data_IF_617492127797
#
_entry.id   IF_617492127797
#
_cell.length_a   1.000
_cell.length_b   1.000
_cell.length_c   1.000
_cell.angle_alpha   90.00
_cell.angle_beta   90.00
_cell.angle_gamma   90.00
#
_symmetry.space_group_name_H-M   'P 1'
#
loop_
_entity.id
_entity.type
_entity.pdbx_description
1 polymer ?
#
# COMPACT_ATOMS: atom_id res chain seq x y z
N UNK A 1 -25.88 18.53 6.73
CA UNK A 1 -24.46 18.94 7.14
C UNK A 1 -23.34 17.40 7.39
N UNK A 2 -23.17 17.04 6.29
CA UNK A 2 -21.88 15.94 6.87
C UNK A 2 -20.90 16.81 7.49
N UNK A 3 -20.57 15.90 8.49
CA UNK A 3 -19.80 16.01 9.31
C UNK A 3 -17.95 15.17 8.89
N UNK A 4 -17.28 16.17 8.17
CA UNK A 4 -16.08 15.70 7.95
C UNK A 4 -15.38 15.60 9.21
N UNK A 5 -14.87 14.37 9.50
CA UNK A 5 -13.79 14.28 10.59
C UNK A 5 -12.47 15.03 10.17
N UNK A 6 -12.04 16.19 11.13
CA UNK A 6 -10.69 16.83 10.90
C UNK A 6 -9.58 15.95 11.26
N UNK A 7 -9.18 15.60 9.10
CA UNK A 7 -7.87 14.79 9.23
C UNK A 7 -7.18 15.55 10.12
N UNK A 8 -6.22 15.00 11.24
CA UNK A 8 -5.15 15.24 12.05
C UNK A 8 -3.90 14.94 10.76
N UNK A 9 -3.39 15.80 10.58
CA UNK A 9 -2.31 15.80 9.91
C UNK A 9 -1.60 15.09 10.34
N UNK A 10 -0.88 13.67 9.99
CA UNK A 10 0.34 12.85 10.58
C UNK A 10 1.34 13.57 10.09
N UNK A 11 1.75 14.72 9.99
CA UNK A 11 2.98 15.67 10.82
C UNK A 11 3.52 15.63 12.14
N UNK A 12 3.86 14.64 12.99
CA UNK A 12 3.84 14.98 13.85
C UNK A 12 6.14 15.49 13.92
N UNK A 13 6.25 16.66 14.16
CA UNK A 13 7.52 17.12 14.07
C UNK A 13 8.39 16.34 14.49
N UNK A 14 9.50 15.42 13.85
CA UNK A 14 10.38 15.43 14.62
C UNK A 14 10.21 13.50 14.14
N UNK A 15 9.10 13.12 13.27
CA UNK A 15 8.83 11.72 13.45
C UNK A 15 10.02 11.24 12.78
N UNK A 16 10.51 10.08 12.60
CA UNK A 16 11.19 9.10 11.76
C UNK A 16 10.10 8.17 10.78
N UNK A 17 11.11 8.45 9.74
CA UNK A 17 10.04 7.84 8.05
C UNK A 17 9.97 6.34 8.83
N UNK A 18 9.02 5.64 8.49
CA UNK A 18 8.99 4.32 8.19
C UNK A 18 9.14 3.90 7.48
N UNK A 19 8.83 2.16 7.19
CA UNK A 19 9.46 1.81 5.96
C UNK A 19 8.16 0.47 5.69
N UNK A 20 7.99 0.39 4.94
CA UNK A 20 6.91 -0.30 4.14
C UNK A 20 7.14 -1.87 3.33
N UNK A 21 6.44 -2.68 3.44
CA UNK A 21 7.01 -3.69 2.52
C UNK A 21 5.40 -4.16 1.54
N UNK A 22 5.08 -4.34 0.09
CA UNK A 22 4.27 -4.54 0.03
C UNK A 22 4.32 -5.88 -0.97
N UNK A 23 4.23 -7.25 -0.06
CA UNK A 23 3.85 -8.18 -0.73
C UNK A 23 3.15 -8.30 -1.89
N UNK A 24 3.35 -8.74 -3.33
CA UNK A 24 2.51 -8.63 -3.94
C UNK A 24 2.52 -10.18 -4.46
N UNK A 25 1.30 -11.19 -4.34
CA UNK A 25 1.06 -12.42 -5.12
C UNK A 25 0.17 -12.33 -6.20
N UNK A 26 0.92 -13.50 -7.25
CA UNK A 26 0.15 -13.76 -8.42
C UNK A 26 -0.46 -15.43 -8.04
N UNK A 27 -1.60 -15.51 -8.22
CA UNK A 27 -2.56 -16.05 -8.29
C UNK A 27 -2.96 -16.82 -9.50
N UNK A 28 -3.17 -18.07 -9.66
CA UNK A 28 -3.74 -18.62 -10.61
C UNK A 28 -5.07 -19.74 -10.55
N UNK A 29 -5.82 -18.57 -10.63
CA UNK A 29 -7.47 -19.57 -9.87
C UNK A 29 -7.75 -19.28 -8.17
N UNK A 30 -9.36 -20.23 -7.82
CA UNK A 30 -9.56 -19.78 -7.03
C UNK A 30 -8.34 -20.69 -5.09
N UNK A 31 -8.11 -21.45 -5.71
CA UNK A 31 -7.49 -22.38 -4.69
C UNK A 31 -6.30 -21.85 -4.65
N UNK A 32 -5.28 -21.26 -5.69
CA UNK A 32 -4.62 -20.45 -5.25
C UNK A 32 -3.91 -19.17 -4.14
N UNK A 33 -5.80 -19.12 -5.02
CA UNK A 33 -5.85 -17.66 -3.60
C UNK A 33 -6.84 -18.06 -1.82
N UNK A 34 -7.55 -19.63 -2.38
CA UNK A 34 -7.50 -19.54 -0.98
C UNK A 34 -6.49 -20.05 -0.44
N UNK A 35 -5.89 -20.88 -0.95
CA UNK A 35 -4.27 -21.34 0.44
C UNK A 35 -3.44 -20.16 0.54
N UNK A 36 -3.40 -19.18 -0.49
CA UNK A 36 -2.65 -17.71 0.23
C UNK A 36 -3.30 -16.90 0.96
N UNK A 37 -4.69 -17.07 1.19
CA UNK A 37 -5.76 -16.65 2.13
C UNK A 37 -5.57 -17.19 3.55
N UNK A 38 -5.71 -18.38 3.77
CA UNK A 38 -5.40 -19.26 4.74
C UNK A 38 -3.80 -18.73 5.33
N UNK A 39 -2.89 -19.23 5.08
CA UNK A 39 -2.19 -18.65 5.02
C UNK A 39 -1.39 -17.29 5.62
N UNK A 40 -1.93 -16.30 4.92
CA UNK A 40 -2.37 -14.96 5.54
C UNK A 40 -2.98 -14.95 6.83
N UNK A 41 -4.17 -15.25 7.14
CA UNK A 41 -5.04 -15.70 8.13
C UNK A 41 -4.56 -16.18 9.11
N UNK A 42 -4.22 -17.06 9.04
CA UNK A 42 -3.65 -18.25 10.36
C UNK A 42 -1.89 -18.43 10.72
N UNK A 43 -1.27 -17.98 9.86
CA UNK A 43 -0.15 -18.07 9.93
C UNK A 43 0.72 -16.49 10.27
N UNK A 44 0.60 -16.19 8.90
CA UNK A 44 1.47 -14.71 8.66
C UNK A 44 1.32 -13.77 9.56
N UNK A 45 -0.06 -13.12 9.87
CA UNK A 45 -0.70 -11.89 10.02
C UNK A 45 -0.51 -12.10 12.03
N UNK A 46 -0.97 -13.20 12.37
CA UNK A 46 -0.45 -14.01 13.70
C UNK A 46 0.76 -13.93 14.35
N UNK A 47 1.64 -14.49 13.21
CA UNK A 47 3.16 -14.12 13.80
C UNK A 47 3.98 -12.80 13.60
N UNK A 48 3.31 -12.20 12.76
CA UNK A 48 3.77 -10.59 12.93
C UNK A 48 3.06 -9.40 13.84
N UNK A 49 1.92 -9.96 14.08
CA UNK A 49 1.32 -9.18 15.83
C UNK A 49 2.16 -9.74 16.47
N UNK A 50 2.43 -11.19 17.13
CA UNK A 50 3.09 -11.31 17.74
C UNK A 50 4.75 -10.57 17.67
N UNK A 51 5.40 -10.39 16.66
CA UNK A 51 6.46 -9.59 16.82
C UNK A 51 6.25 -7.79 16.92
N UNK A 52 5.04 -7.53 16.78
CA UNK A 52 4.39 -6.38 17.42
C UNK A 52 4.16 -5.48 16.56
N UNK A 53 4.13 -5.87 15.36
CA UNK A 53 3.68 -5.18 13.63
C UNK A 53 1.92 -5.36 13.60
N UNK A 54 1.83 -4.43 13.71
CA UNK A 54 0.16 -4.46 13.39
C UNK A 54 0.03 -3.78 11.89
N UNK A 55 -1.21 -3.27 11.83
CA UNK A 55 -1.94 -2.29 10.80
C UNK A 55 -1.17 -3.16 9.85
N UNK A 56 -1.83 -4.64 9.57
CA UNK A 56 -1.35 -5.17 8.11
C UNK A 56 -2.54 -5.50 7.54
N UNK A 57 -2.49 -4.63 6.12
CA UNK A 57 -3.54 -4.60 5.17
C UNK A 57 -3.63 -5.89 4.11
N UNK A 58 -4.11 -6.33 3.86
CA UNK A 58 -4.24 -7.70 3.07
C UNK A 58 -5.59 -6.88 1.87
N UNK A 59 -5.14 -6.91 0.64
CA UNK A 59 -6.05 -6.12 -0.25
C UNK A 59 -6.38 -6.91 -1.33
N UNK A 60 -7.63 -6.89 -2.34
CA UNK A 60 -8.25 -7.80 -3.63
C UNK A 60 -8.52 -7.05 -4.60
N UNK A 61 -7.84 -6.78 -5.06
CA UNK A 61 -9.01 -6.02 -7.07
C UNK A 61 -10.40 -6.05 -6.63
N UNK A 62 -10.64 -5.13 -6.95
CA UNK A 62 -12.51 -5.67 -7.17
C UNK A 62 -12.77 -5.77 -8.58
N UNK A 63 -13.81 -6.04 -8.97
CA UNK A 63 -13.99 -7.14 -9.73
C UNK A 63 -14.04 -6.21 -11.12
N UNK A 64 -14.08 -5.45 -11.29
CA UNK A 64 -13.83 -4.55 -12.31
C UNK A 64 -12.69 -4.25 -13.12
N UNK A 65 -11.66 -5.06 -11.97
CA UNK A 65 -10.15 -4.35 -12.12
C UNK A 65 -9.50 -5.88 -12.69
N UNK A 66 -8.66 -5.15 -13.95
CA UNK A 66 -7.94 -6.24 -14.80
C UNK A 66 -7.47 -7.30 -13.99
N UNK A 67 -6.90 -6.93 -12.71
CA UNK A 67 -6.11 -8.28 -11.80
C UNK A 67 -6.82 -8.44 -11.23
N UNK A 68 -8.27 -8.58 -11.02
CA UNK A 68 -9.63 -9.56 -10.23
C UNK A 68 -8.77 -10.77 -10.19
N UNK A 69 -8.93 -11.51 -9.08
CA UNK A 69 -8.92 -13.10 -8.96
C UNK A 69 -7.26 -13.42 -9.43
N UNK A 70 -6.17 -12.51 -9.60
CA UNK A 70 -4.92 -12.67 -10.25
C UNK A 70 -3.91 -11.93 -9.08
N UNK A 71 -4.14 -10.91 -8.60
CA UNK A 71 -3.47 -10.13 -7.11
C UNK A 71 -4.03 -10.44 -6.28
N UNK A 72 -3.38 -10.74 -5.11
CA UNK A 72 -3.32 -10.05 -3.46
C UNK A 72 -2.09 -9.20 -3.37
N UNK A 73 -2.32 -8.11 -2.77
CA UNK A 73 -1.44 -7.16 -2.20
C UNK A 73 -0.94 -7.25 -0.51
N UNK A 74 -0.35 -7.14 -0.01
CA UNK A 74 0.14 -7.34 1.65
C UNK A 74 0.56 -6.38 2.08
N UNK A 75 0.69 -5.42 2.66
CA UNK A 75 0.88 -3.80 3.30
C UNK A 75 1.87 -4.52 4.17
N UNK A 76 2.70 -4.29 4.68
CA UNK A 76 3.25 -4.78 6.12
C UNK A 76 4.61 -3.18 6.46
N UNK A 77 3.78 -2.48 7.78
CA UNK A 77 4.79 -1.32 8.15
C UNK A 77 5.51 -1.85 8.71
N UNK A 78 7.14 -1.18 8.89
CA UNK A 78 7.95 -0.99 10.19
C UNK A 78 8.49 0.38 10.51
N UNK A 79 8.48 0.08 11.87
CA UNK A 79 8.88 1.70 12.28
C UNK A 79 10.92 1.64 12.06
N UNK A 80 11.72 0.71 11.69
CA UNK A 80 12.82 1.09 11.25
C UNK A 80 12.95 -0.55 10.50
N UNK A 81 13.77 0.16 9.32
CA UNK A 81 14.78 -1.24 8.27
C UNK A 81 15.03 -2.25 8.88
N UNK A 82 15.53 -2.21 10.45
CA UNK A 82 15.89 -3.23 11.30
C UNK A 82 15.04 -3.87 11.29
N UNK A 83 13.65 -3.63 11.70
CA UNK A 83 12.57 -4.34 12.18
C UNK A 83 12.17 -5.60 11.18
N UNK A 84 12.51 -5.18 9.53
CA UNK A 84 12.03 -6.05 8.37
C UNK A 84 12.85 -7.33 8.55
N UNK A 85 14.78 -6.83 9.05
CA UNK A 85 15.17 -8.21 9.38
C UNK A 85 14.97 -8.92 10.15
N UNK A 86 14.68 -8.60 11.79
CA UNK A 86 14.47 -9.15 12.89
C UNK A 86 13.10 -9.96 12.45
N UNK A 87 12.13 -9.60 12.34
CA UNK A 87 10.60 -9.82 11.59
C UNK A 87 11.03 -11.24 10.65
N UNK A 88 11.56 -10.87 9.64
CA UNK A 88 12.00 -12.14 8.76
C UNK A 88 12.85 -13.29 9.19
N UNK A 89 13.86 -13.13 10.22
CA UNK A 89 14.54 -14.27 11.01
C UNK A 89 13.58 -14.59 12.16
N UNK A 90 12.72 -14.04 12.70
CA UNK A 90 11.95 -14.66 13.87
C UNK A 90 10.73 -15.34 13.03
N UNK A 91 10.30 -15.21 11.94
CA UNK A 91 9.29 -16.13 10.75
C UNK A 91 10.37 -17.36 11.24
N UNK A 92 11.95 -17.53 11.00
CA UNK A 92 12.23 -18.90 10.40
C UNK A 92 12.27 -20.16 11.50
N UNK A 93 11.76 -19.18 12.48
CA UNK A 93 12.10 -19.91 14.05
C UNK A 93 11.26 -20.04 14.87
N UNK A 94 9.78 -19.49 14.20
CA UNK A 94 8.40 -19.24 14.99
C UNK A 94 8.11 -20.72 14.90
N UNK A 95 8.03 -21.55 15.81
CA UNK A 95 7.23 -22.80 15.56
C UNK A 95 5.37 -22.73 15.28
N UNK A 96 4.85 -21.86 16.31
CA UNK A 96 3.51 -21.84 15.98
C UNK A 96 3.58 -21.21 14.29
N UNK A 97 4.08 -19.66 13.47
CA UNK A 97 3.79 -19.90 12.55
C UNK A 97 4.33 -20.84 11.33
N UNK A 98 5.36 -21.80 11.67
CA UNK A 98 5.40 -23.08 10.79
C UNK A 98 4.57 -23.97 11.22
N UNK A 99 3.94 -24.22 12.03
CA UNK A 99 2.96 -25.19 12.25
C UNK A 99 1.85 -24.95 11.48
N UNK A 100 1.20 -23.91 11.50
CA UNK A 100 -0.05 -22.95 10.77
C UNK A 100 0.23 -22.92 9.28
N UNK A 101 1.21 -22.49 8.62
CA UNK A 101 1.53 -22.00 7.54
C UNK A 101 2.29 -22.79 6.77
N UNK A 102 2.70 -24.54 6.93
CA UNK A 102 3.14 -25.78 6.39
C UNK A 102 3.09 -26.21 5.31
N UNK A 103 1.48 -26.17 5.01
CA UNK A 103 0.92 -26.78 3.99
C UNK A 103 1.25 -25.47 2.70
N UNK A 104 1.57 -24.48 2.91
CA UNK A 104 1.76 -22.72 1.95
C UNK A 104 3.40 -22.78 2.02
N UNK A 105 4.28 -22.96 3.49
CA UNK A 105 5.99 -22.53 3.24
C UNK A 105 6.82 -23.99 2.66
N UNK A 106 5.78 -25.47 3.36
CA UNK A 106 6.42 -26.53 2.97
C UNK A 106 6.39 -27.27 1.02
N UNK A 107 5.28 -26.19 0.47
CA UNK A 107 4.55 -26.42 -0.84
C UNK A 107 5.22 -27.13 -1.70
N UNK A 108 5.37 -28.14 -2.52
CA UNK A 108 6.04 -28.34 -3.58
C UNK A 108 5.46 -27.86 -4.88
N UNK A 109 6.25 -27.79 -6.18
CA UNK A 109 6.01 -27.01 -7.27
C UNK A 109 4.37 -28.17 -8.07
N UNK A 110 4.31 -28.81 -7.37
CA UNK A 110 2.86 -29.71 -7.73
C UNK A 110 1.86 -29.00 -7.17
N UNK A 111 2.04 -28.52 -5.97
CA UNK A 111 0.64 -27.72 -5.34
C UNK A 111 1.15 -26.73 -4.98
N UNK A 112 1.73 -25.69 -5.85
CA UNK A 112 2.44 -24.17 -5.61
C UNK A 112 0.89 -23.48 -4.94
N UNK A 113 1.32 -22.70 -4.17
CA UNK A 113 0.64 -22.27 -3.34
C UNK A 113 -0.16 -20.40 -4.06
N UNK A 114 0.84 -20.04 -5.04
CA UNK A 114 0.62 -19.14 -5.41
C UNK A 114 2.11 -19.32 -6.72
N UNK A 115 2.04 -18.55 -8.20
CA UNK A 115 2.75 -18.64 -8.95
C UNK A 115 4.02 -18.36 -8.58
N UNK A 116 3.56 -16.56 -8.10
CA UNK A 116 4.93 -15.79 -7.80
C UNK A 116 4.61 -14.95 -6.78
N UNK A 117 5.91 -14.26 -6.07
CA UNK A 117 5.58 -13.38 -5.41
C UNK A 117 6.39 -11.98 -5.51
N UNK A 118 6.01 -10.86 -5.45
CA UNK A 118 7.19 -9.70 -5.41
C UNK A 118 7.30 -9.00 -3.94
N UNK A 119 8.29 -8.66 -3.34
CA UNK A 119 8.47 -8.23 -2.45
C UNK A 119 9.23 -6.55 -2.63
N UNK A 120 8.28 -5.57 -2.70
CA UNK A 120 8.70 -4.26 -2.67
C UNK A 120 8.92 -3.51 -1.56
N UNK A 121 10.33 -3.07 -1.06
CA UNK A 121 10.37 -2.55 0.15
C UNK A 121 10.47 -0.81 -0.08
N UNK A 122 9.98 -0.22 0.82
CA UNK A 122 9.89 1.71 0.64
C UNK A 122 10.10 2.57 1.86
N UNK A 123 10.70 3.68 1.78
CA UNK A 123 10.50 4.58 2.89
C UNK A 123 9.67 5.37 2.63
N UNK A 124 8.96 5.35 3.63
CA UNK A 124 8.07 6.67 3.83
C UNK A 124 8.42 8.27 3.67
N UNK A 125 7.36 8.52 2.40
CA UNK A 125 8.06 10.45 2.28
C UNK A 125 8.42 11.06 3.41
N UNK A 126 8.16 12.00 3.62
CA UNK A 126 9.21 12.97 4.69
C UNK A 126 8.13 13.96 5.05
N UNK A 127 7.31 14.42 4.37
CA UNK A 127 5.78 14.79 4.67
C UNK A 127 4.58 13.84 4.83
N UNK A 128 4.99 12.89 5.00
CA UNK A 128 4.45 12.14 5.66
C UNK A 128 4.82 10.50 5.78
N UNK A 129 5.73 10.91 6.99
CA UNK A 129 7.26 9.64 7.65
C UNK A 129 6.25 8.44 8.67
N UNK A 130 5.11 8.53 8.86
CA UNK A 130 3.99 7.71 9.43
C UNK A 130 3.07 7.40 8.68
N UNK A 131 2.60 5.60 8.64
CA UNK A 131 1.46 5.43 8.35
C UNK A 131 -0.12 5.70 9.05
N UNK A 132 -1.45 5.97 8.61
CA UNK A 132 -2.10 6.15 8.81
C UNK A 132 -3.50 5.66 8.34
N UNK A 133 -3.89 4.42 9.31
CA UNK A 133 -4.74 3.65 8.83
C UNK A 133 -6.60 4.77 9.52
N UNK A 134 -7.14 5.28 8.22
CA UNK A 134 -8.60 5.44 8.30
C UNK A 134 -9.50 5.00 8.85
N UNK A 135 -10.21 5.14 9.93
CA UNK A 135 -11.77 4.71 10.22
C UNK A 135 -12.72 5.24 9.64
N UNK A 136 -13.50 3.72 8.90
CA UNK A 136 -14.80 3.97 8.56
C UNK A 136 -15.73 3.34 9.12
N UNK A 137 -17.13 3.99 8.82
CA UNK A 137 -18.01 3.49 9.61
C UNK A 137 -18.58 2.40 8.71
N UNK A 138 -18.42 3.07 6.79
CA UNK A 138 -18.74 1.88 6.13
C UNK A 138 -18.19 0.46 6.33
N UNK A 139 -18.98 -0.73 5.75
CA UNK A 139 -18.76 -2.00 5.51
C UNK A 139 -17.45 -2.29 5.42
N UNK A 140 -16.46 -2.88 5.48
CA UNK A 140 -15.07 -3.00 4.50
C UNK A 140 -15.48 -3.44 3.19
N UNK A 141 -16.27 -4.32 2.75
CA UNK A 141 -16.98 -4.87 1.22
C UNK A 141 -16.96 -3.25 0.44
N UNK A 142 -17.55 -2.01 1.59
CA UNK A 142 -17.83 -1.00 0.39
C UNK A 142 -16.60 -0.17 0.21
N UNK A 143 -15.11 -0.62 1.21
CA UNK A 143 -14.44 0.42 0.78
C UNK A 143 -13.61 0.09 -0.08
N UNK A 144 -13.40 1.36 -0.26
CA UNK A 144 -12.45 1.39 -1.79
C UNK A 144 -10.66 1.75 -1.69
N UNK A 145 -9.98 0.85 -1.64
CA UNK A 145 -8.26 0.97 -1.68
C UNK A 145 -7.84 1.29 -2.74
N UNK A 146 -7.05 2.54 -3.13
CA UNK A 146 -6.32 2.49 -4.29
C UNK A 146 -5.32 2.52 -4.54
N UNK A 147 -4.22 1.18 -4.48
CA UNK A 147 -2.68 1.27 -4.67
C UNK A 147 -2.13 1.50 -6.10
N UNK A 148 -1.37 2.78 -6.38
CA UNK A 148 -0.77 3.35 -7.52
C UNK A 148 0.79 3.07 -6.97
N UNK A 149 1.68 3.36 -8.68
CA UNK A 149 2.44 2.88 -8.78
C UNK A 149 3.13 3.55 -9.63
N UNK A 150 4.07 4.56 -9.77
CA UNK A 150 4.34 5.76 -10.63
C UNK A 150 6.24 5.37 -11.07
N UNK A 151 6.18 4.33 -12.20
CA UNK A 151 7.50 4.76 -13.00
C UNK A 151 8.22 6.16 -13.60
N UNK A 152 9.42 6.24 -13.46
CA UNK A 152 10.01 7.08 -13.68
C UNK A 152 10.53 6.68 -15.10
N UNK A 153 11.39 7.56 -15.54
CA UNK A 153 12.50 7.07 -16.87
C UNK A 153 13.82 7.37 -16.49
N UNK A 154 14.22 7.70 -15.04
CA UNK A 154 15.34 7.69 -14.51
C UNK A 154 15.19 8.13 -12.94
N UNK A 155 16.17 7.99 -12.16
CA UNK A 155 16.37 8.02 -10.75
C UNK A 155 15.90 9.51 -10.67
N UNK A 156 16.82 10.75 -11.37
CA UNK A 156 16.87 11.90 -11.09
C UNK A 156 15.19 12.24 -11.51
N UNK A 157 14.54 11.97 -12.42
CA UNK A 157 13.03 12.18 -12.18
C UNK A 157 12.14 11.69 -11.71
N UNK A 158 12.50 10.20 -10.80
CA UNK A 158 11.76 9.95 -10.21
C UNK A 158 12.06 10.51 -8.39
N UNK A 159 13.04 11.04 -8.01
CA UNK A 159 13.42 12.02 -6.83
C UNK A 159 12.70 13.40 -6.91
N UNK A 160 12.43 13.74 -8.50
CA UNK A 160 11.94 15.38 -8.60
C UNK A 160 10.66 14.87 -8.38
N UNK A 161 9.91 13.96 -9.16
CA UNK A 161 8.36 13.54 -8.58
C UNK A 161 8.34 12.91 -7.47
N UNK A 162 8.96 12.70 -6.35
CA UNK A 162 9.06 12.79 -4.37
C UNK A 162 9.25 13.91 -4.21
N UNK A 163 9.75 15.06 -5.09
CA UNK A 163 9.87 16.45 -4.45
C UNK A 163 8.59 16.85 -4.58
N UNK A 164 8.32 16.57 -5.50
CA UNK A 164 6.70 17.36 -5.63
C UNK A 164 5.64 16.86 -5.22
N UNK A 165 5.88 15.72 -4.51
CA UNK A 165 4.71 15.44 -3.58
C UNK A 165 4.92 15.84 -1.99
N UNK A 166 6.43 16.08 -1.80
CA UNK A 166 6.80 16.62 -0.34
C UNK A 166 6.33 18.21 -0.73
N UNK A 167 7.62 18.70 -0.84
CA UNK A 167 7.62 20.36 -1.16
C UNK A 167 7.12 20.89 -2.16
N UNK A 168 7.02 20.05 -3.29
CA UNK A 168 5.59 20.76 -4.10
C UNK A 168 4.26 21.08 -3.72
N UNK A 169 3.42 20.25 -2.51
CA UNK A 169 2.84 20.29 -1.87
C UNK A 169 1.81 19.25 -2.72
N UNK A 170 1.82 18.69 -3.43
CA UNK A 170 1.14 17.39 -3.53
C UNK A 170 0.17 16.94 -2.50
N UNK A 171 0.81 16.54 -1.69
CA UNK A 171 0.36 15.61 -0.31
C UNK A 171 -0.53 16.50 0.37
N UNK A 172 -0.28 17.84 0.65
CA UNK A 172 -1.29 18.44 0.60
C UNK A 172 -2.38 19.03 0.23
N UNK A 173 -2.25 18.69 -1.21
CA UNK A 173 -3.88 18.69 -1.75
C UNK A 173 -4.81 17.10 -1.57
N UNK A 174 -4.22 16.50 -1.37
CA UNK A 174 -4.88 15.00 -0.75
C UNK A 174 -5.51 15.68 0.54
N UNK A 175 -4.74 16.01 1.30
CA UNK A 175 -5.55 16.80 2.96
C UNK A 175 -6.99 17.39 2.34
N UNK A 176 -6.11 18.78 1.83
CA UNK A 176 -6.95 19.79 1.76
C UNK A 176 -8.27 18.85 0.57
N UNK A 177 -8.72 17.93 -0.15
CA UNK A 177 -9.27 17.65 -0.98
C UNK A 177 -10.40 16.37 -0.06
N UNK A 178 -9.77 16.27 1.30
CA UNK A 178 -9.97 14.87 2.37
C UNK A 178 -9.85 13.28 1.90
N UNK A 179 -9.01 13.06 0.95
CA UNK A 179 -8.17 12.15 0.39
C UNK A 179 -7.89 11.70 1.70
N UNK A 180 -8.12 10.06 1.82
CA UNK A 180 -7.14 9.78 3.12
C UNK A 180 -5.93 8.92 2.24
N UNK A 181 -5.16 9.17 2.53
CA UNK A 181 -3.86 8.73 2.55
C UNK A 181 -3.05 8.39 3.00
N UNK A 182 -3.23 6.48 2.76
CA UNK A 182 -2.43 5.49 3.92
C UNK A 182 -1.04 5.63 4.38
N UNK A 183 0.07 5.16 2.90
CA UNK A 183 1.22 5.74 3.15
C UNK A 183 1.72 6.29 1.56
N UNK A 184 2.55 7.21 1.48
CA UNK A 184 3.29 7.47 0.28
C UNK A 184 5.16 6.87 1.00
N UNK A 185 5.31 5.84 -0.30
CA UNK A 185 6.70 5.13 -0.47
C UNK A 185 7.70 5.65 -1.59
N UNK A 186 8.90 5.46 -1.17
CA UNK A 186 9.49 5.85 -1.84
C UNK A 186 10.44 4.00 -2.05
N UNK A 187 10.40 3.78 -3.59
CA UNK A 187 10.81 2.29 -3.79
C UNK A 187 12.25 2.05 -3.52
N UNK A 188 12.96 1.48 -2.45
CA UNK A 188 14.23 1.54 -2.40
C UNK A 188 14.84 -0.22 -3.37
N UNK A 189 13.79 -1.23 -2.73
CA UNK A 189 14.32 -2.31 -3.39
C UNK A 189 12.85 -2.80 -3.79
N UNK A 190 13.08 -3.81 -4.90
CA UNK A 190 12.02 -4.79 -5.79
C UNK A 190 11.94 -4.00 -6.87
N UNK A 191 11.16 -4.36 -8.31
CA UNK A 191 11.10 -4.43 -9.52
C UNK A 191 10.66 -3.10 -9.86
N UNK A 192 11.10 -2.53 -11.22
CA UNK A 192 10.19 -1.93 -12.26
C UNK A 192 10.98 -0.49 -11.63
N UNK A 193 12.17 -0.67 -10.96
CA UNK A 193 12.77 0.57 -10.44
C UNK A 193 12.88 1.47 -11.52
N UNK A 194 13.22 3.08 -11.70
CA UNK A 194 13.14 3.94 -10.30
C UNK A 194 11.51 3.86 -10.11
N UNK A 195 10.78 3.67 -8.93
CA UNK A 195 9.42 3.89 -9.06
C UNK A 195 9.06 4.64 -7.50
N UNK A 196 8.11 5.21 -7.29
CA UNK A 196 7.18 5.58 -5.84
C UNK A 196 6.05 4.31 -5.77
N UNK A 197 4.96 4.00 -4.42
CA UNK A 197 4.28 3.81 -4.48
C UNK A 197 3.56 4.34 -3.56
N UNK A 198 1.90 4.45 -3.35
CA UNK A 198 1.09 4.72 -2.28
C UNK A 198 -0.20 4.51 -2.47
N UNK A 199 -0.88 4.48 -1.30
CA UNK A 199 -2.19 4.10 -1.15
C UNK A 199 -2.94 4.86 -0.24
N UNK A 200 -4.07 5.24 -1.50
CA UNK A 200 -5.29 6.05 -0.86
C UNK A 200 -6.32 5.28 -0.43
N UNK A 201 -7.96 5.74 0.34
CA UNK A 201 -8.54 4.54 0.56
C UNK A 201 -9.91 6.02 0.86
N UNK A 202 -10.68 5.28 0.76
CA UNK A 202 -12.26 5.84 0.55
C UNK A 202 -13.45 4.92 0.96
N UNK A 203 -14.21 5.62 1.49
CA UNK A 203 -15.73 4.93 2.44
C UNK A 203 -16.50 4.02 1.20
N UNK A 204 -16.12 4.14 -0.16
CA UNK A 204 -16.77 3.84 -1.36
C UNK A 204 -16.63 4.07 -2.34
N UNK A 205 -17.12 3.83 -3.53
CA UNK A 205 -16.69 4.14 -5.12
C UNK A 205 -16.88 5.26 -5.44
N UNK A 206 -18.44 5.72 -4.67
CA UNK A 206 -18.55 7.19 -5.31
C UNK A 206 -17.80 8.17 -4.62
N UNK A 207 -17.29 8.24 -3.35
CA UNK A 207 -16.36 8.49 -2.81
C UNK A 207 -15.22 9.01 -3.13
N UNK A 208 -14.48 8.16 -3.51
CA UNK A 208 -13.07 7.68 -4.47
C UNK A 208 -13.48 8.76 -5.91
N UNK A 209 -14.72 8.67 -6.25
CA UNK A 209 -14.71 9.19 -7.78
C UNK A 209 -14.78 10.70 -7.38
N UNK A 210 -15.69 11.27 -6.28
CA UNK A 210 -15.77 12.79 -6.53
C UNK A 210 -14.07 13.14 -5.73
N UNK A 211 -13.57 12.22 -5.02
CA UNK A 211 -11.78 13.12 -4.28
C UNK A 211 -11.53 13.18 -5.56
N UNK A 212 -11.33 12.22 -6.53
CA UNK A 212 -10.43 12.22 -7.95
C UNK A 212 -10.73 13.53 -8.55
N UNK A 213 -12.46 13.67 -8.80
CA UNK A 213 -13.00 14.76 -9.45
C UNK A 213 -12.24 16.49 -9.09
N UNK A 214 -12.52 15.92 -7.54
CA UNK A 214 -11.87 17.81 -6.70
C UNK A 214 -10.49 17.70 -6.85
N UNK A 215 -9.85 16.52 -7.03
CA UNK A 215 -8.28 16.61 -7.30
C UNK A 215 -8.06 17.00 -7.99
N UNK A 216 -8.25 16.70 -9.76
CA UNK A 216 -8.09 17.65 -10.81
C UNK A 216 -8.39 18.56 -11.05
N UNK A 217 -9.61 19.21 -10.12
CA UNK A 217 -10.30 20.37 -10.55
C UNK A 217 -9.20 21.55 -9.61
N UNK A 218 -8.89 20.92 -8.41
CA UNK A 218 -8.26 22.15 -7.53
C UNK A 218 -7.22 22.84 -8.08
N UNK A 219 -6.87 24.27 -8.06
CA UNK A 219 -6.21 25.46 -8.70
C UNK A 219 -4.77 24.68 -8.43
N UNK A 220 -4.16 24.53 -6.89
CA UNK A 220 -2.88 24.35 -6.53
C UNK A 220 -2.50 23.08 -7.21
N UNK A 221 -3.36 21.89 -7.80
CA UNK A 221 -2.96 21.08 -8.65
C UNK A 221 -2.62 21.49 -10.16
N UNK A 222 -3.39 22.14 -10.47
CA UNK A 222 -3.47 22.82 -11.63
C UNK A 222 -1.54 23.73 -12.41
N UNK A 223 -2.23 24.24 -10.85
CA UNK A 223 -0.47 25.05 -11.03
C UNK A 223 0.84 23.68 -10.79
N UNK A 224 0.73 23.27 -9.82
CA UNK A 224 1.76 22.13 -9.55
C UNK A 224 1.85 21.26 -10.86
N UNK A 225 0.85 20.48 -11.30
CA UNK A 225 0.39 19.78 -12.74
C UNK A 225 1.56 20.46 -13.66
N UNK A 226 1.33 21.85 -14.03
CA UNK A 226 1.57 22.32 -15.18
C UNK A 226 2.63 22.78 -14.72
N UNK A 227 4.02 22.77 -14.03
CA UNK A 227 5.03 23.54 -13.57
C UNK A 227 6.01 23.03 -14.31
N UNK A 228 6.81 23.82 -14.91
CA UNK A 228 8.10 23.40 -15.85
C UNK A 228 8.92 22.24 -15.32
N UNK A 229 9.32 22.28 -14.37
CA UNK A 229 10.13 21.52 -13.27
C UNK A 229 9.56 20.41 -12.91
N UNK A 230 8.97 19.80 -12.97
CA UNK A 230 7.86 19.17 -12.83
C UNK A 230 7.43 17.87 -13.70
N UNK A 231 7.64 18.56 -14.94
CA UNK A 231 7.16 17.76 -16.43
C UNK A 231 8.10 16.47 -16.87
N UNK A 232 7.47 15.46 -17.22
CA UNK A 232 8.14 14.48 -17.67
C UNK A 232 9.06 13.45 -16.49
N UNK A 233 7.98 13.47 -15.38
CA UNK A 233 8.59 12.88 -13.88
C UNK A 233 8.12 11.22 -14.03
N UNK A 234 7.04 11.31 -15.28
CA UNK A 234 6.51 9.78 -14.29
C UNK A 234 6.66 8.98 -16.00
N UNK A 235 6.99 8.18 -16.34
CA UNK A 235 6.63 7.43 -17.48
C UNK A 235 5.43 6.45 -17.61
N UNK A 236 5.45 5.79 -16.23
CA UNK A 236 4.11 4.77 -16.22
C UNK A 236 3.64 4.93 -15.06
N UNK A 237 2.45 4.70 -14.97
CA UNK A 237 1.54 4.72 -13.72
C UNK A 237 0.54 3.22 -13.91
N UNK A 238 0.76 2.63 -12.72
CA UNK A 238 -0.53 1.91 -12.70
C UNK A 238 -1.13 2.34 -10.89
N UNK A 239 -2.68 2.12 -11.34
CA UNK A 239 -3.33 1.83 -10.22
C UNK A 239 -4.49 0.91 -10.16
N UNK A 240 -4.62 0.30 -8.89
CA UNK A 240 -5.45 -0.90 -8.10
C UNK A 240 -6.55 -0.52 -7.98
N UNK A 241 -7.32 -0.90 -7.72
CA UNK A 241 -8.88 -0.79 -6.73
C UNK A 241 -8.71 -2.16 -6.08
N UNK A 242 -9.07 -1.72 -4.89
CA UNK A 242 -9.03 -3.04 -4.33
C UNK A 242 -10.13 -3.14 -3.16
N UNK A 243 -10.39 -4.47 -2.75
CA UNK A 243 -10.96 -4.24 -1.20
C UNK A 243 -10.58 -4.63 -0.05
N UNK A 244 -10.26 -4.07 0.91
CA UNK A 244 -10.00 -4.94 2.01
C UNK A 244 -10.13 -6.98 2.47
N UNK A 245 -9.39 -7.70 2.65
CA UNK A 245 -10.22 -8.64 3.07
C UNK A 245 -11.09 -8.68 5.02
N UNK A 246 -11.66 -10.09 5.01
CA UNK A 246 -12.40 -9.96 6.20
C UNK A 246 -11.88 -10.58 7.55
N UNK A 247 -9.95 -10.52 6.99
CA UNK A 247 -8.49 -10.64 7.92
C UNK A 247 -7.93 -9.85 7.72
N UNK A 248 -7.92 -8.88 7.26
CA UNK A 248 -7.33 -7.27 6.94
C UNK A 248 -6.99 -6.08 8.51
N UNK A 249 -6.23 -5.74 8.81
CA UNK A 249 -6.17 -4.80 9.42
C UNK A 249 -7.07 -3.56 9.51
N UNK A 250 -7.15 -3.58 8.49
CA UNK A 250 -7.83 -2.39 7.54
C UNK A 250 -9.35 -2.27 7.40
#
# INVERSE_FOLDING_TARGET
MISVPAIISGKTPGAKQMYYEVKIYRVNGPAQAAATDKYLKEAFIPAAHKSGINNIGVFKPIETDTAFGKLIYVLVPFKTYDDYFKFASALETDAAYNAAGKDFIEATNANAPFVRYESVFMKAFADMPQMFVPKFTTAPADRIYELRSYESGSEGKALNKIKMFNAGGEIKIFEKIGANPVFFGQVLLGSQKPRLMYLTTYANMKSHDDCWAAFRAHPDWKALSSAEEYKGNTSKTKAFLCHPTDYSDF
#
